data_IF_766557161129
#
_entry.id   IF_766557161129
#
_cell.length_a   1.000
_cell.length_b   1.000
_cell.length_c   1.000
_cell.angle_alpha   90.00
_cell.angle_beta   90.00
_cell.angle_gamma   90.00
#
_symmetry.space_group_name_H-M   'P 1'
#
loop_
_entity.id
_entity.type
_entity.pdbx_description
1 polymer ?
#
# COMPACT_ATOMS: atom_id res chain seq x y z
N UNK A 1 -3.98 -4.78 5.10
CA UNK A 1 -2.64 -4.84 4.25
C UNK A 1 -2.01 -4.55 5.46
N UNK A 2 -0.86 -5.03 5.28
CA UNK A 2 0.07 -4.50 6.52
C UNK A 2 0.89 -3.17 6.41
N UNK A 3 0.28 -2.18 7.72
CA UNK A 3 1.17 -1.19 8.35
C UNK A 3 2.59 -1.06 8.47
N UNK A 4 3.69 -0.63 7.46
CA UNK A 4 4.85 -0.89 7.40
C UNK A 4 5.28 0.02 8.48
N UNK A 5 6.47 -0.86 9.79
CA UNK A 5 7.11 -0.19 10.39
C UNK A 5 8.66 1.14 10.14
N UNK A 6 9.18 1.91 10.73
CA UNK A 6 10.75 1.99 9.63
C UNK A 6 11.77 1.38 10.19
N UNK A 7 11.14 0.11 10.97
CA UNK A 7 12.27 -1.23 10.51
C UNK A 7 12.05 -1.65 9.35
N UNK A 8 10.80 -2.09 9.04
CA UNK A 8 10.52 -3.13 8.20
C UNK A 8 10.52 -2.22 6.21
N UNK A 9 10.45 -1.15 6.66
CA UNK A 9 10.50 0.24 5.54
C UNK A 9 11.70 0.26 4.97
N UNK A 10 13.02 0.06 6.37
CA UNK A 10 14.27 -0.23 6.07
C UNK A 10 14.68 -0.53 5.30
N UNK A 11 14.58 -2.20 5.64
CA UNK A 11 14.64 -3.60 5.03
C UNK A 11 14.26 -3.90 3.81
N UNK A 12 13.06 -3.39 2.87
CA UNK A 12 12.72 -2.74 2.09
C UNK A 12 13.50 -2.64 0.36
N UNK A 13 14.33 -3.37 -0.31
CA UNK A 13 14.34 -2.78 -1.73
C UNK A 13 13.40 -2.50 -2.81
N UNK A 14 13.76 -1.64 -3.44
CA UNK A 14 12.90 -0.71 -4.74
C UNK A 14 12.39 -1.92 -5.50
N UNK A 15 12.85 -3.27 -5.52
CA UNK A 15 12.60 -4.71 -6.30
C UNK A 15 11.40 -4.72 -5.69
N UNK A 16 11.84 -5.06 -4.03
CA UNK A 16 10.61 -5.70 -3.55
C UNK A 16 9.27 -4.85 -3.69
N UNK A 17 9.61 -3.63 -3.12
CA UNK A 17 8.47 -2.63 -3.40
C UNK A 17 7.02 -2.74 -4.63
N UNK A 18 8.18 -2.63 -6.13
CA UNK A 18 7.97 -2.79 -6.66
C UNK A 18 6.83 -4.64 -7.12
N UNK A 19 7.66 -5.52 -6.49
CA UNK A 19 6.72 -7.00 -6.56
C UNK A 19 5.38 -6.68 -5.49
N UNK A 20 5.38 -5.96 -4.59
CA UNK A 20 4.01 -5.65 -3.68
C UNK A 20 3.23 -5.26 -4.81
N UNK A 21 3.57 -4.07 -5.45
CA UNK A 21 2.37 -3.22 -6.31
C UNK A 21 2.02 -4.39 -7.09
N UNK A 22 2.66 -4.92 -7.79
CA UNK A 22 2.92 -5.67 -9.11
C UNK A 22 1.25 -7.08 -8.29
N UNK A 23 1.71 -7.79 -7.07
CA UNK A 23 0.73 -8.68 -6.25
C UNK A 23 -0.27 -7.78 -5.80
N UNK A 24 -0.13 -6.28 -5.29
CA UNK A 24 -1.39 -5.90 -5.27
C UNK A 24 -2.32 -5.65 -6.45
N UNK A 25 -1.97 -5.38 -7.51
CA UNK A 25 -2.90 -5.15 -8.61
C UNK A 25 -3.08 -6.26 -9.78
N UNK A 26 -2.45 -7.74 -9.28
CA UNK A 26 -2.87 -8.75 -9.49
C UNK A 26 -4.42 -9.61 -8.56
N UNK A 27 -4.07 -8.85 -7.40
CA UNK A 27 -5.43 -9.04 -6.30
C UNK A 27 -6.95 -7.86 -7.30
N UNK A 28 -6.60 -6.81 -7.46
CA UNK A 28 -7.64 -6.31 -7.83
C UNK A 28 -8.19 -6.63 -8.83
N UNK A 29 -7.56 -7.17 -10.16
CA UNK A 29 -7.41 -7.50 -11.75
C UNK A 29 -8.51 -8.99 -11.17
N UNK A 30 -8.15 -9.78 -10.29
CA UNK A 30 -9.30 -11.31 -10.07
C UNK A 30 -9.93 -10.98 -8.93
N UNK A 31 -10.36 -9.51 -8.49
CA UNK A 31 -11.61 -8.88 -7.64
C UNK A 31 -11.39 -9.64 -6.41
N UNK A 32 -10.19 -10.01 -5.47
CA UNK A 32 -10.01 -10.48 -4.37
C UNK A 32 -9.58 -9.06 -3.73
N UNK A 33 -10.89 -9.07 -2.77
CA UNK A 33 -10.42 -8.06 -1.86
C UNK A 33 -9.57 -8.33 -0.69
N UNK A 34 -8.95 -7.20 0.12
CA UNK A 34 -7.72 -7.69 1.05
C UNK A 34 -9.04 -6.96 2.30
N UNK A 35 -9.38 -7.37 3.41
CA UNK A 35 -10.01 -6.64 4.68
C UNK A 35 -9.04 -5.45 5.30
N UNK A 36 -9.46 -4.02 5.18
CA UNK A 36 -8.41 -3.02 5.24
C UNK A 36 -9.72 -2.83 6.89
N UNK A 37 -8.60 -2.48 8.03
CA UNK A 37 -9.52 -1.78 9.28
C UNK A 37 -8.61 -0.23 9.40
N UNK A 38 -9.27 1.06 8.62
CA UNK A 38 -8.89 2.38 8.59
C UNK A 38 -8.70 1.96 9.93
N UNK A 39 -9.53 2.36 11.08
CA UNK A 39 -9.25 2.77 12.34
C UNK A 39 -8.43 1.86 13.17
N UNK A 40 -7.90 1.00 12.78
CA UNK A 40 -6.70 0.20 13.44
C UNK A 40 -5.57 0.60 12.80
N UNK A 41 -5.00 0.99 11.01
CA UNK A 41 -4.94 1.56 10.87
C UNK A 41 -4.03 3.25 11.54
N UNK A 42 -5.31 3.56 11.39
CA UNK A 42 -4.78 5.30 12.16
C UNK A 42 -4.36 5.18 13.39
N UNK A 43 -4.67 4.34 14.32
CA UNK A 43 -3.87 4.38 15.49
C UNK A 43 -2.47 3.71 15.70
N UNK A 44 -2.35 2.48 14.67
CA UNK A 44 -1.21 2.03 14.29
C UNK A 44 0.00 3.01 13.79
N UNK A 45 -0.42 4.01 12.85
CA UNK A 45 0.01 4.78 12.00
C UNK A 45 0.48 6.66 13.32
N UNK A 46 -0.30 6.51 14.34
CA UNK A 46 -0.35 7.85 14.75
C UNK A 46 0.52 8.49 15.11
N UNK A 47 1.96 7.55 15.42
CA UNK A 47 3.13 7.84 16.01
C UNK A 47 4.46 8.35 14.93
N UNK A 48 3.77 7.82 13.41
CA UNK A 48 4.52 8.24 12.36
C UNK A 48 4.18 7.31 11.37
N UNK A 49 4.17 7.58 10.28
CA UNK A 49 4.27 6.90 8.89
C UNK A 49 5.36 6.17 8.18
N UNK A 50 5.55 5.07 7.77
CA UNK A 50 6.56 4.62 6.89
C UNK A 50 5.87 4.00 5.58
N UNK A 51 5.61 4.83 4.37
CA UNK A 51 5.16 4.05 3.34
C UNK A 51 6.31 3.88 2.67
N UNK A 52 6.50 2.52 2.32
CA UNK A 52 7.65 1.63 1.42
C UNK A 52 7.55 2.24 -0.42
N UNK A 53 6.46 3.11 -0.70
CA UNK A 53 6.42 3.70 -2.03
C UNK A 53 5.62 5.49 -2.07
N UNK A 54 5.85 6.19 -2.87
CA UNK A 54 5.48 7.58 -3.64
C UNK A 54 5.08 6.98 -5.08
N UNK A 55 3.17 7.22 -5.10
CA UNK A 55 2.60 7.25 -6.01
C UNK A 55 2.59 8.25 -6.82
N UNK A 56 2.77 8.69 -8.34
CA UNK A 56 2.00 10.11 -8.74
C UNK A 56 1.53 9.26 -9.90
N UNK A 57 0.23 9.81 -9.36
CA UNK A 57 -1.47 9.50 -10.51
C UNK A 57 -2.14 10.67 -10.70
N UNK A 58 -2.66 10.65 -12.12
CA UNK A 58 -3.85 11.79 -12.32
C UNK A 58 -4.67 11.33 -11.36
N UNK A 59 -5.52 12.79 -11.31
CA UNK A 59 -6.82 13.21 -10.77
C UNK A 59 -7.69 12.82 -11.52
N UNK A 60 -7.98 11.61 -12.25
CA UNK A 60 -8.65 10.60 -12.52
C UNK A 60 -9.29 9.95 -11.34
N UNK A 61 -10.73 9.96 -11.27
CA UNK A 61 -11.58 9.42 -10.21
C UNK A 61 -11.36 8.39 -10.48
N UNK A 62 -11.16 7.29 -11.20
CA UNK A 62 -11.58 6.18 -11.57
C UNK A 62 -9.94 5.43 -11.24
N UNK A 63 -8.92 6.11 -10.87
CA UNK A 63 -7.34 5.65 -11.05
C UNK A 63 -7.00 6.08 -9.26
N UNK A 64 -7.49 5.59 -8.70
CA UNK A 64 -7.08 5.95 -7.38
C UNK A 64 -6.07 4.41 -6.88
N UNK A 65 -4.94 5.01 -6.47
CA UNK A 65 -3.95 4.18 -6.39
C UNK A 65 -3.66 3.16 -5.70
N UNK A 66 -4.63 3.52 -3.98
CA UNK A 66 -4.68 2.58 -3.10
C UNK A 66 -5.28 1.80 -3.41
N UNK A 67 -6.47 1.99 -4.48
CA UNK A 67 -7.44 0.45 -4.78
C UNK A 67 -7.56 -0.50 -5.29
N UNK A 68 -5.92 0.16 -6.97
CA UNK A 68 -5.40 -0.44 -7.83
C UNK A 68 -4.55 -1.40 -7.28
N UNK A 69 -3.90 -1.11 -6.14
CA UNK A 69 -2.51 -1.98 -5.52
C UNK A 69 -2.78 -1.84 -4.30
#
# INVERSE_FOLDING_TARGET
>A
MYTHSRETQTQLTPAQAFEILKEGNLRFIRNLKANRDLLQQVNATKEGQFPFATILSCMDSRTSAELIF
#
